data_IF_948028329638
#
_entry.id   IF_948028329638
#
_cell.length_a   1.000
_cell.length_b   1.000
_cell.length_c   1.000
_cell.angle_alpha   90.00
_cell.angle_beta   90.00
_cell.angle_gamma   90.00
#
_symmetry.space_group_name_H-M   'P 1'
#
loop_
_entity.id
_entity.type
_entity.pdbx_description
1 polymer ?
#
# COMPACT_ATOMS: atom_id res chain seq x y z
N UNK A 1 -51.82 -11.73 62.68
CA UNK A 1 -50.83 -12.32 62.13
C UNK A 1 -49.93 -13.30 61.83
N UNK A 2 -50.40 -13.15 60.47
CA UNK A 2 -50.05 -14.66 60.28
C UNK A 2 -49.01 -14.52 59.58
N UNK A 3 -47.60 -15.66 59.88
CA UNK A 3 -46.75 -15.83 59.56
C UNK A 3 -46.97 -16.21 58.26
N UNK A 4 -46.30 -15.49 56.90
CA UNK A 4 -45.70 -16.44 55.57
C UNK A 4 -44.97 -16.59 54.96
N UNK A 5 -44.23 -17.17 54.60
CA UNK A 5 -43.39 -18.26 53.99
C UNK A 5 -42.34 -18.21 52.45
N UNK A 6 -41.04 -18.14 52.86
CA UNK A 6 -40.38 -18.60 51.54
C UNK A 6 -40.80 -17.61 50.48
N UNK A 7 -39.16 -17.37 49.29
CA UNK A 7 -38.52 -18.31 48.94
C UNK A 7 -37.25 -17.22 47.89
N UNK A 8 -36.09 -18.09 48.20
CA UNK A 8 -35.19 -17.33 47.62
C UNK A 8 -34.91 -18.02 46.44
N UNK A 9 -34.95 -17.21 45.10
CA UNK A 9 -34.26 -18.30 43.75
C UNK A 9 -32.81 -17.39 43.57
N UNK A 10 -31.79 -18.61 43.77
CA UNK A 10 -30.91 -18.49 43.40
C UNK A 10 -30.87 -18.74 41.92
N UNK A 11 -30.65 -17.84 40.72
CA UNK A 11 -30.60 -18.79 39.56
C UNK A 11 -28.74 -19.08 39.32
N UNK A 12 -28.45 -20.06 39.17
CA UNK A 12 -27.52 -20.20 38.81
C UNK A 12 -27.42 -20.59 37.08
N UNK A 13 -26.81 -19.42 36.79
CA UNK A 13 -26.49 -19.61 35.44
C UNK A 13 -25.06 -20.23 34.80
N UNK A 14 -24.96 -21.95 34.46
CA UNK A 14 -23.97 -22.75 34.19
C UNK A 14 -24.66 -22.82 32.83
N UNK A 15 -23.84 -22.19 32.01
CA UNK A 15 -24.06 -22.36 30.39
C UNK A 15 -23.42 -21.21 29.87
N UNK A 16 -21.93 -21.56 29.58
CA UNK A 16 -20.91 -20.47 28.60
C UNK A 16 -22.31 -19.91 27.16
N UNK A 17 -22.36 -18.96 27.28
CA UNK A 17 -22.67 -18.37 25.88
C UNK A 17 -21.01 -18.57 25.41
N UNK A 18 -21.28 -19.12 24.42
CA UNK A 18 -20.33 -19.20 23.05
C UNK A 18 -20.14 -17.70 22.64
N UNK A 19 -19.69 -17.24 23.17
CA UNK A 19 -19.55 -15.92 22.21
C UNK A 19 -19.35 -16.10 20.63
N UNK A 20 -20.12 -16.51 19.87
CA UNK A 20 -19.86 -16.44 18.64
C UNK A 20 -19.64 -14.84 19.07
N UNK A 21 -18.23 -14.43 18.45
CA UNK A 21 -17.91 -13.47 18.58
C UNK A 21 -18.45 -12.38 17.52
N UNK A 22 -19.05 -11.44 17.92
CA UNK A 22 -19.58 -10.66 16.82
C UNK A 22 -18.59 -10.13 15.92
N UNK A 23 -18.01 -10.50 15.09
CA UNK A 23 -16.94 -9.62 14.55
C UNK A 23 -17.48 -8.30 14.19
N UNK A 24 -16.80 -7.60 15.44
CA UNK A 24 -16.53 -5.75 15.51
C UNK A 24 -15.97 -5.69 14.38
N UNK A 25 -16.92 -5.17 13.39
CA UNK A 25 -16.25 -4.27 12.16
C UNK A 25 -15.80 -3.07 13.16
N UNK A 26 -14.40 -3.25 12.70
CA UNK A 26 -13.41 -1.61 13.29
C UNK A 26 -12.33 -1.38 12.34
N UNK A 27 -12.39 -0.17 12.37
CA UNK A 27 -11.06 0.96 11.78
C UNK A 27 -10.01 -0.03 12.35
N UNK A 28 -9.12 -0.57 11.49
CA UNK A 28 -8.38 -0.77 12.36
C UNK A 28 -6.92 1.14 11.63
N UNK A 29 -6.68 1.10 10.68
CA UNK A 29 -6.22 2.32 10.32
C UNK A 29 -7.02 3.10 8.91
N UNK A 30 -6.93 3.87 8.64
CA UNK A 30 -6.65 4.81 7.98
C UNK A 30 -5.96 5.91 7.42
N UNK A 31 -5.76 5.95 6.40
CA UNK A 31 -4.23 7.23 6.31
C UNK A 31 -4.80 7.99 4.65
N UNK A 32 -4.42 9.40 4.45
CA UNK A 32 -4.55 9.88 3.13
C UNK A 32 -3.13 9.58 2.96
N UNK A 33 -2.63 9.44 1.44
CA UNK A 33 -1.28 9.41 0.81
C UNK A 33 -1.55 10.26 -0.46
N UNK A 34 -0.83 11.32 -0.21
CA UNK A 34 -0.77 12.29 -1.55
C UNK A 34 -0.16 13.58 -1.22
N UNK A 35 -0.55 14.50 -2.28
CA UNK A 35 0.24 15.61 -2.38
C UNK A 35 -0.94 16.76 -2.23
N UNK A 36 -0.38 17.80 -2.39
CA UNK A 36 -1.18 19.28 -1.90
C UNK A 36 -1.37 19.93 -3.62
N UNK A 37 -1.02 19.73 -4.46
CA UNK A 37 -1.56 19.76 -5.71
C UNK A 37 -2.62 19.20 -6.77
N UNK A 38 -3.67 20.23 -7.63
CA UNK A 38 -4.76 19.87 -7.97
C UNK A 38 -4.83 19.27 -8.97
N UNK A 39 -3.66 18.11 -9.51
CA UNK A 39 -3.46 17.29 -10.26
C UNK A 39 -3.45 15.82 -9.78
N UNK A 40 -4.55 15.15 -9.73
CA UNK A 40 -4.34 13.70 -8.84
C UNK A 40 -4.04 13.06 -8.71
N UNK A 41 -3.74 11.89 -7.90
CA UNK A 41 -3.43 11.23 -7.43
C UNK A 41 -4.47 9.42 -8.20
N UNK A 42 -3.94 8.92 -8.90
CA UNK A 42 -4.47 7.98 -9.88
C UNK A 42 -4.56 6.41 -9.35
N UNK A 43 -5.19 6.00 -9.10
CA UNK A 43 -5.55 3.83 -9.31
C UNK A 43 -4.53 3.51 -8.53
N UNK A 44 -4.54 3.64 -7.39
CA UNK A 44 -3.66 2.87 -5.97
C UNK A 44 -4.24 1.40 -6.50
N UNK A 45 -3.04 -0.19 -6.82
CA UNK A 45 -3.37 -1.36 -6.61
C UNK A 45 -2.44 -1.32 -5.30
N UNK A 46 -3.36 -2.45 -4.48
CA UNK A 46 -2.82 -2.63 -2.83
C UNK A 46 -2.07 -4.19 -2.82
N UNK A 47 -1.56 -4.38 -2.17
CA UNK A 47 -1.35 -5.74 -1.70
C UNK A 47 -0.48 -5.72 -0.17
N UNK A 48 -0.87 -7.02 0.55
CA UNK A 48 -0.30 -7.18 2.10
C UNK A 48 -0.02 -8.16 2.63
N UNK A 49 1.61 -8.04 2.99
CA UNK A 49 1.99 -9.19 3.15
C UNK A 49 1.78 -9.71 4.40
N UNK A 50 2.51 -11.13 4.62
CA UNK A 50 2.26 -11.68 5.98
C UNK A 50 2.12 -11.39 7.14
N UNK A 51 2.94 -9.99 7.51
CA UNK A 51 3.22 -9.44 8.55
C UNK A 51 1.96 -8.34 8.69
N UNK A 52 1.25 -8.28 7.65
CA UNK A 52 -0.09 -7.45 7.81
C UNK A 52 0.61 -5.90 6.80
N UNK A 53 1.37 -5.52 7.09
CA UNK A 53 2.08 -4.27 6.11
C UNK A 53 1.55 -4.07 4.92
N UNK A 54 0.92 -3.03 4.81
CA UNK A 54 0.43 -2.89 3.11
C UNK A 54 1.59 -2.04 2.21
N UNK A 55 0.98 -2.31 0.85
CA UNK A 55 2.12 -2.37 -0.33
C UNK A 55 0.95 -1.43 -1.19
N UNK A 56 1.86 0.20 -1.59
CA UNK A 56 0.71 0.55 -2.48
C UNK A 56 1.60 0.75 -3.95
N UNK A 57 0.88 1.06 -4.92
CA UNK A 57 1.77 1.68 -6.32
C UNK A 57 0.62 2.54 -6.44
N UNK A 58 1.05 3.51 -7.56
CA UNK A 58 -0.08 4.26 -8.30
C UNK A 58 0.70 4.85 -9.41
N UNK A 59 -0.17 6.42 -9.63
CA UNK A 59 0.27 6.90 -10.64
C UNK A 59 0.19 8.83 -9.93
N UNK A 60 0.88 9.79 -9.60
CA UNK A 60 1.23 10.53 -9.31
C UNK A 60 1.74 12.00 -10.09
N UNK A 61 0.81 12.87 -10.20
CA UNK A 61 1.52 14.35 -11.06
C UNK A 61 2.21 14.79 -10.76
N UNK A 62 2.18 14.57 -9.35
CA UNK A 62 3.21 15.58 -8.20
C UNK A 62 4.71 15.23 -8.58
N UNK A 63 5.33 16.20 -8.90
CA UNK A 63 7.15 16.25 -9.18
C UNK A 63 7.94 16.37 -7.52
N UNK A 64 7.25 17.38 -6.49
CA UNK A 64 8.10 17.70 -5.54
C UNK A 64 7.51 17.48 -3.94
N UNK A 65 6.33 16.91 -4.13
CA UNK A 65 5.19 16.89 -2.47
C UNK A 65 4.61 15.36 -2.54
N UNK A 66 4.85 14.26 -3.51
CA UNK A 66 4.34 12.81 -2.51
C UNK A 66 5.71 12.40 -1.49
N UNK A 67 5.01 12.31 -0.60
CA UNK A 67 6.00 11.87 0.56
C UNK A 67 6.90 10.98 0.19
N UNK A 68 8.07 10.99 0.08
CA UNK A 68 9.35 10.05 -0.09
C UNK A 68 9.88 9.80 1.38
N UNK A 69 10.58 8.12 2.03
CA UNK A 69 11.15 7.94 2.78
C UNK A 69 12.00 6.48 2.31
N UNK A 70 13.08 6.47 2.89
CA UNK A 70 14.22 5.61 2.57
C UNK A 70 14.08 5.22 0.76
N UNK A 71 13.81 6.34 0.18
CA UNK A 71 13.36 6.27 -1.39
C UNK A 71 14.98 5.72 -2.01
N UNK A 72 14.13 4.55 -3.43
CA UNK A 72 15.25 4.02 -4.22
C UNK A 72 15.60 5.82 -5.07
N UNK A 73 14.53 6.33 -5.46
CA UNK A 73 14.39 8.18 -6.29
C UNK A 73 13.41 8.89 -5.02
N UNK A 74 14.21 9.70 -5.15
CA UNK A 74 13.68 10.63 -3.69
C UNK A 74 13.28 12.19 -4.34
N UNK A 75 13.28 12.20 -5.45
CA UNK A 75 12.86 13.40 -6.11
C UNK A 75 12.13 12.82 -7.62
N UNK A 76 10.78 13.18 -8.12
CA UNK A 76 10.79 13.43 -9.79
C UNK A 76 11.27 14.18 -10.29
N UNK A 77 12.40 14.01 -10.39
CA UNK A 77 13.04 15.18 -11.58
C UNK A 77 12.61 14.90 -12.92
N UNK A 78 12.03 16.03 -13.93
CA UNK A 78 11.60 15.60 -14.87
C UNK A 78 10.46 16.40 -15.24
N UNK A 79 9.48 16.97 -16.62
CA UNK A 79 8.74 17.50 -17.19
C UNK A 79 7.44 16.75 -16.15
N UNK A 80 6.24 17.29 -16.67
CA UNK A 80 4.78 17.39 -16.30
C UNK A 80 4.33 16.11 -16.88
N UNK A 81 5.19 15.08 -16.06
CA UNK A 81 4.61 13.50 -16.33
C UNK A 81 4.53 12.90 -15.31
N UNK A 82 3.01 11.93 -15.60
CA UNK A 82 2.95 11.00 -14.42
C UNK A 82 4.01 10.06 -13.73
N UNK A 83 4.16 10.48 -12.30
CA UNK A 83 5.22 9.31 -12.03
C UNK A 83 4.77 8.10 -11.08
N UNK A 84 5.32 6.89 -11.13
CA UNK A 84 5.04 6.13 -10.39
C UNK A 84 5.55 6.20 -8.77
N UNK A 85 4.63 6.03 -8.19
CA UNK A 85 5.11 5.82 -6.60
C UNK A 85 5.05 4.46 -5.91
N UNK A 86 5.67 4.38 -4.76
CA UNK A 86 5.91 2.76 -4.77
C UNK A 86 6.26 2.58 -2.94
N UNK A 87 5.08 2.28 -2.05
CA UNK A 87 4.80 2.91 -1.01
C UNK A 87 4.78 1.71 0.15
N UNK A 88 5.25 1.42 1.11
CA UNK A 88 4.93 0.44 2.27
C UNK A 88 4.86 0.76 3.45
N UNK A 89 3.67 0.93 4.00
CA UNK A 89 3.68 1.36 5.41
C UNK A 89 3.87 0.32 6.50
N UNK A 90 4.04 0.56 7.70
CA UNK A 90 4.11 -0.46 8.63
C UNK A 90 2.48 -0.92 8.81
N UNK A 91 2.55 -2.21 9.43
CA UNK A 91 0.98 -2.92 9.87
C UNK A 91 0.10 -2.11 10.39
N UNK A 92 0.43 -1.12 10.78
CA UNK A 92 -0.17 -0.31 11.65
C UNK A 92 -1.15 0.79 11.36
N UNK A 93 0.18 1.22 9.71
CA UNK A 93 -0.34 2.43 9.31
C UNK A 93 0.12 3.68 9.66
N UNK A 94 0.62 3.66 10.88
CA UNK A 94 1.06 4.79 11.23
C UNK A 94 2.65 5.71 10.82
N UNK A 95 3.26 4.84 10.10
CA UNK A 95 4.44 5.29 9.79
C UNK A 95 4.71 4.69 7.92
N UNK A 96 5.30 5.20 7.25
CA UNK A 96 5.96 4.58 6.06
C UNK A 96 7.10 4.31 6.23
N UNK A 97 7.12 2.72 5.81
CA UNK A 97 8.38 1.95 6.22
C UNK A 97 9.81 2.76 5.07
N UNK A 98 9.10 2.42 3.59
CA UNK A 98 9.94 3.39 2.73
C UNK A 98 8.77 3.60 1.70
N UNK A 99 8.98 4.67 1.00
CA UNK A 99 8.10 5.25 -0.81
C UNK A 99 9.21 6.17 -1.12
N UNK A 100 8.93 5.55 -2.68
CA UNK A 100 9.85 5.94 -3.22
C UNK A 100 8.94 6.34 -5.21
N UNK A 101 9.74 7.02 -5.58
CA UNK A 101 9.01 6.78 -7.28
C UNK A 101 10.14 5.71 -7.98
N UNK A 102 9.56 5.64 -9.05
CA UNK A 102 10.26 4.49 -10.09
C UNK A 102 9.59 5.05 -11.59
N UNK A 103 10.81 5.62 -12.15
CA UNK A 103 10.36 6.44 -13.45
C UNK A 103 11.56 6.71 -14.25
N UNK A 104 12.02 7.18 -15.37
CA UNK A 104 12.46 7.95 -16.40
C UNK A 104 12.01 9.29 -16.51
N UNK A 105 12.34 9.96 -17.49
CA UNK A 105 12.55 11.68 -18.01
C UNK A 105 10.52 11.56 -18.83
N UNK A 106 10.17 10.30 -18.96
CA UNK A 106 8.70 10.32 -19.75
C UNK A 106 7.75 9.70 -18.77
N UNK A 107 6.38 9.73 -19.27
CA UNK A 107 5.37 9.59 -18.33
C UNK A 107 5.42 7.72 -18.56
N UNK A 108 4.48 7.51 -17.08
CA UNK A 108 4.96 6.41 -16.99
C UNK A 108 3.61 5.96 -15.93
N UNK A 109 3.43 5.05 -15.54
CA UNK A 109 2.23 4.77 -14.92
C UNK A 109 2.51 3.24 -14.40
N UNK A 110 2.60 3.40 -13.10
CA UNK A 110 2.18 1.89 -11.87
C UNK A 110 0.43 1.29 -12.20
N UNK A 111 0.55 -0.13 -12.21
CA UNK A 111 -0.89 -0.68 -12.46
C UNK A 111 -1.16 -1.45 -11.52
N UNK A 112 -0.38 -2.21 -11.28
CA UNK A 112 -0.64 -3.24 -10.05
C UNK A 112 0.31 -3.76 -9.72
N UNK A 113 0.41 -4.06 -8.34
CA UNK A 113 1.67 -5.00 -7.49
C UNK A 113 1.33 -6.42 -6.67
N UNK A 114 2.06 -7.04 -6.75
CA UNK A 114 2.14 -8.60 -5.69
C UNK A 114 3.03 -8.13 -4.81
N UNK A 115 2.73 -8.67 -3.63
CA UNK A 115 4.46 -8.66 -2.57
C UNK A 115 4.23 -10.54 -2.92
N UNK A 116 5.38 -10.68 -2.66
CA UNK A 116 5.79 -12.37 -2.21
C UNK A 116 6.12 -12.41 -0.90
N UNK A 117 6.42 -13.88 -0.32
CA UNK A 117 6.38 -14.66 1.11
C UNK A 117 7.84 -13.51 1.34
N UNK A 118 8.84 -13.07 1.28
CA UNK A 118 10.06 -12.55 1.43
C UNK A 118 9.39 -11.07 1.72
N UNK A 119 8.37 -10.75 1.37
CA UNK A 119 8.29 -9.17 1.53
C UNK A 119 8.55 -8.08 0.37
N UNK A 120 8.90 -9.40 -0.77
CA UNK A 120 9.42 -8.39 -1.97
C UNK A 120 8.23 -7.84 -3.05
N UNK A 121 8.09 -6.51 -3.23
CA UNK A 121 7.23 -5.93 -4.04
C UNK A 121 7.50 -6.31 -5.07
N UNK A 122 6.66 -6.34 -6.27
CA UNK A 122 7.05 -6.69 -7.72
C UNK A 122 5.57 -5.68 -7.91
N UNK A 123 6.01 -4.81 -9.34
CA UNK A 123 5.20 -3.85 -9.47
C UNK A 123 5.39 -3.82 -10.96
N UNK A 124 4.07 -3.76 -11.30
CA UNK A 124 4.06 -3.50 -12.91
C UNK A 124 3.08 -2.52 -13.72
N UNK A 125 3.71 -2.16 -14.94
CA UNK A 125 2.91 -1.26 -15.79
C UNK A 125 3.50 -0.35 -16.47
N UNK A 126 3.32 0.25 -17.39
CA UNK A 126 3.83 0.78 -18.44
C UNK A 126 5.12 2.16 -18.36
N UNK A 127 6.06 2.53 -19.42
CA UNK A 127 6.74 3.65 -19.34
C UNK A 127 7.07 3.83 -20.78
N UNK A 128 6.83 5.03 -21.32
CA UNK A 128 6.99 5.39 -22.57
C UNK A 128 9.04 6.21 -22.34
N UNK A 129 9.47 5.98 -21.18
CA UNK A 129 10.71 6.72 -21.13
C UNK A 129 12.05 5.47 -21.55
N UNK A 130 12.99 6.22 -22.42
CA UNK A 130 14.03 5.65 -22.48
C UNK A 130 15.30 5.64 -21.80
N UNK A 131 15.23 6.23 -20.58
CA UNK A 131 15.83 6.17 -18.85
C UNK A 131 15.34 6.00 -17.99
N UNK A 132 14.39 5.05 -17.96
CA UNK A 132 13.66 4.24 -17.60
C UNK A 132 14.79 3.10 -16.05
N UNK A 133 14.36 3.35 -14.76
CA UNK A 133 15.40 2.66 -14.14
C UNK A 133 15.25 0.67 -14.70
N UNK A 134 16.87 0.18 -15.25
CA UNK A 134 16.69 -1.03 -15.24
C UNK A 134 18.06 -2.00 -14.84
N UNK A 135 17.81 -2.47 -14.01
CA UNK A 135 18.93 -3.79 -13.60
C UNK A 135 19.01 -5.01 -14.05
N UNK A 136 19.90 -5.65 -14.33
CA UNK A 136 20.04 -6.94 -15.12
C UNK A 136 18.25 -7.37 -16.01
N UNK A 137 18.51 -6.71 -16.98
CA UNK A 137 17.06 -6.74 -17.87
C UNK A 137 17.56 -7.53 -18.84
N UNK A 138 15.89 -8.36 -19.52
CA UNK A 138 15.91 -8.95 -20.31
C UNK A 138 15.85 -8.05 -21.69
N UNK A 139 15.34 -7.19 -21.56
CA UNK A 139 15.04 -5.81 -22.25
C UNK A 139 15.51 -4.52 -21.63
N UNK A 140 16.99 -3.89 -22.01
CA UNK A 140 17.41 -2.84 -21.42
C UNK A 140 16.86 -1.51 -21.98
N UNK A 141 16.06 -1.44 -23.09
CA UNK A 141 16.12 -0.33 -23.62
C UNK A 141 14.50 -0.17 -24.20
N UNK A 142 14.31 0.73 -23.79
CA UNK A 142 12.37 1.07 -24.42
C UNK A 142 12.33 0.80 -26.12
N UNK A 143 12.11 0.29 -26.55
CA UNK A 143 11.96 -0.08 -27.88
C UNK A 143 10.92 0.45 -28.84
N UNK A 144 10.30 1.92 -28.16
CA UNK A 144 9.93 2.43 -28.96
C UNK A 144 8.53 3.42 -28.09
N UNK A 145 7.30 2.88 -28.51
CA UNK A 145 6.17 3.41 -27.48
C UNK A 145 6.06 3.08 -26.22
N UNK A 146 5.07 3.12 -25.67
CA UNK A 146 5.18 2.73 -23.90
C UNK A 146 5.47 1.29 -24.06
N UNK A 147 6.15 0.52 -23.34
CA UNK A 147 6.99 -0.97 -23.37
C UNK A 147 6.36 -0.98 -21.79
N UNK A 148 5.49 -1.93 -21.37
CA UNK A 148 5.52 -2.51 -19.94
C UNK A 148 6.67 -3.24 -19.33
N UNK A 149 6.87 -2.76 -17.75
CA UNK A 149 7.79 -2.98 -17.31
C UNK A 149 7.14 -3.98 -15.94
N UNK A 150 8.63 -4.89 -15.73
CA UNK A 150 7.90 -5.15 -13.78
C UNK A 150 9.09 -4.90 -13.09
N UNK A 151 9.68 -4.53 -12.04
CA UNK A 151 10.32 -4.03 -11.29
C UNK A 151 10.03 -5.38 -9.74
N UNK A 152 11.01 -5.04 -9.26
CA UNK A 152 11.01 -6.20 -8.00
C UNK A 152 12.23 -5.06 -7.13
N UNK A 153 11.28 -4.88 -6.01
CA UNK A 153 12.13 -4.06 -4.90
C UNK A 153 12.72 -5.49 -3.84
N UNK A 154 13.61 -4.56 -2.74
CA UNK A 154 14.07 -5.72 -1.92
C UNK A 154 13.00 -5.30 -1.08
N UNK A 155 12.76 -6.31 0.46
CA UNK A 155 11.87 -6.23 1.16
C UNK A 155 12.04 -4.30 2.05
N UNK A 156 12.81 -3.92 2.14
CA UNK A 156 13.38 -2.80 3.17
C UNK A 156 14.16 -1.59 1.56
N UNK A 157 13.77 -1.57 0.57
CA UNK A 157 13.94 -1.41 -0.86
C UNK A 157 15.69 -2.06 -1.09
#
# INVERSE_FOLDING_TARGET
MKKLSTTVFIFLLIGSLSSASAEVIELRYSTYLGTEFEEGDYGPAVAVDSIGAAYLTGSTDSFFAFPTVNAYQSSGSGTHNPLIFVTKFSSSGSTLQYSTYLRGSNYSAGLDLAVDSQGRAWVVGFTAATDFPVKNAYQGENAGGPDGFITRFSPDL
#
